data_IF_465102358273
#
_entry.id   IF_465102358273
#
_cell.length_a   1.000
_cell.length_b   1.000
_cell.length_c   1.000
_cell.angle_alpha   90.00
_cell.angle_beta   90.00
_cell.angle_gamma   90.00
#
_symmetry.space_group_name_H-M   'P 1'
#
loop_
_entity.id
_entity.type
_entity.pdbx_description
1 polymer ?
#
# COMPACT_ATOMS: atom_id res chain seq x y z
N UNK A 1 12.78 -25.20 -12.16
CA UNK A 1 13.10 -25.28 -10.62
C UNK A 1 12.87 -26.26 -9.90
N UNK A 2 11.41 -26.50 -10.04
CA UNK A 2 10.53 -27.58 -9.28
C UNK A 2 11.05 -29.19 -9.70
N UNK A 3 11.36 -28.95 -11.38
CA UNK A 3 11.99 -30.45 -11.93
C UNK A 3 13.64 -30.93 -11.45
N UNK A 4 13.85 -30.23 -10.78
CA UNK A 4 15.48 -30.82 -10.88
C UNK A 4 15.37 -31.32 -9.55
N UNK A 5 14.26 -31.33 -8.53
CA UNK A 5 14.29 -32.14 -6.98
C UNK A 5 13.94 -33.67 -7.34
N UNK A 6 14.52 -34.27 -6.67
CA UNK A 6 14.37 -35.47 -6.61
C UNK A 6 12.78 -36.08 -5.84
N UNK A 7 12.47 -37.27 -6.76
CA UNK A 7 10.92 -37.70 -5.80
C UNK A 7 11.59 -38.42 -4.89
N UNK A 8 10.51 -38.77 -3.82
CA UNK A 8 10.63 -39.77 -2.89
C UNK A 8 11.01 -40.83 -3.32
N UNK A 9 9.34 -41.28 -4.16
CA UNK A 9 9.18 -42.29 -4.94
C UNK A 9 10.23 -42.69 -5.59
N UNK A 10 11.38 -42.01 -6.37
CA UNK A 10 12.48 -42.31 -7.19
C UNK A 10 13.69 -43.02 -6.22
N UNK A 11 13.63 -42.69 -4.94
CA UNK A 11 14.53 -42.81 -3.79
C UNK A 11 14.20 -43.99 -3.44
N UNK A 12 12.64 -44.56 -2.73
CA UNK A 12 11.95 -45.46 -2.35
C UNK A 12 12.50 -46.81 -3.25
N UNK A 13 12.27 -46.79 -4.49
CA UNK A 13 12.47 -47.71 -5.77
C UNK A 13 13.67 -47.96 -6.16
N UNK A 14 14.87 -47.45 -5.61
CA UNK A 14 16.12 -47.21 -5.67
C UNK A 14 16.54 -48.20 -4.50
N UNK A 15 15.89 -47.68 -3.27
CA UNK A 15 16.05 -48.75 -1.89
C UNK A 15 15.60 -49.88 -2.17
N UNK A 16 14.27 -50.35 -2.55
CA UNK A 16 13.63 -51.70 -2.38
C UNK A 16 14.81 -52.59 -3.90
N UNK A 17 15.41 -51.64 -4.67
CA UNK A 17 16.00 -52.81 -5.80
C UNK A 17 17.60 -52.32 -5.20
N UNK A 18 17.62 -52.63 -4.09
CA UNK A 18 19.01 -52.92 -3.65
C UNK A 18 20.18 -51.61 -3.96
N UNK A 19 19.79 -50.68 -4.95
CA UNK A 19 20.28 -49.94 -5.03
C UNK A 19 20.89 -48.68 -4.53
N UNK A 20 21.49 -49.17 -3.59
CA UNK A 20 22.29 -47.90 -2.08
C UNK A 20 22.70 -46.78 -2.68
N UNK A 21 23.94 -46.78 -3.54
CA UNK A 21 24.73 -46.05 -3.98
C UNK A 21 24.15 -44.57 -4.93
N UNK A 22 23.28 -45.20 -5.36
CA UNK A 22 21.89 -44.48 -6.53
C UNK A 22 21.16 -43.49 -5.25
N UNK A 23 20.82 -44.25 -4.86
CA UNK A 23 19.97 -43.91 -3.82
C UNK A 23 20.60 -42.83 -3.00
N UNK A 24 21.82 -43.02 -2.29
CA UNK A 24 22.06 -42.45 -1.61
C UNK A 24 23.01 -41.03 -2.69
N UNK A 25 23.08 -41.42 -3.40
CA UNK A 25 23.32 -39.57 -4.43
C UNK A 25 22.21 -38.84 -4.82
N UNK A 26 20.85 -39.72 -5.02
CA UNK A 26 19.63 -38.62 -4.74
C UNK A 26 19.62 -38.01 -3.68
N UNK A 27 19.22 -38.47 -2.37
CA UNK A 27 19.43 -38.40 -1.44
C UNK A 27 20.41 -37.17 -1.20
N UNK A 28 21.68 -36.95 -1.61
CA UNK A 28 22.02 -35.72 -1.58
C UNK A 28 21.61 -34.61 -2.39
N UNK A 29 21.59 -34.85 -3.81
CA UNK A 29 20.95 -34.03 -4.54
C UNK A 29 19.75 -33.34 -3.80
N UNK A 30 18.74 -34.12 -3.24
CA UNK A 30 17.41 -33.30 -2.91
C UNK A 30 17.65 -32.95 -1.32
N UNK A 31 19.33 -32.87 -0.65
CA UNK A 31 19.82 -31.83 0.64
C UNK A 31 20.49 -30.98 -0.20
N UNK A 32 20.59 -31.12 -1.17
CA UNK A 32 21.21 -29.68 -1.75
C UNK A 32 20.05 -28.74 -2.28
N UNK A 33 18.89 -29.38 -2.59
CA UNK A 33 18.25 -28.11 -3.12
C UNK A 33 17.24 -27.88 -2.13
N UNK A 34 16.88 -28.84 -1.17
CA UNK A 34 16.50 -28.38 0.30
C UNK A 34 17.50 -27.30 0.74
N UNK A 35 18.64 -27.09 0.71
CA UNK A 35 19.63 -25.94 1.18
C UNK A 35 19.50 -24.58 0.61
N UNK A 36 19.48 -25.01 -1.24
CA UNK A 36 18.59 -23.74 -2.06
C UNK A 36 17.85 -23.09 -1.72
N UNK A 37 16.49 -23.83 -1.48
CA UNK A 37 15.07 -23.13 -0.74
C UNK A 37 14.69 -22.57 0.44
N UNK A 38 15.99 -23.25 1.36
CA UNK A 38 15.90 -22.77 2.89
C UNK A 38 16.60 -21.28 2.78
N UNK A 39 17.52 -21.32 1.43
CA UNK A 39 18.44 -19.84 1.72
C UNK A 39 17.32 -19.29 0.74
N UNK A 40 16.95 -19.30 -0.70
CA UNK A 40 16.00 -18.95 -1.24
C UNK A 40 14.83 -18.21 -0.40
N UNK A 41 14.24 -18.96 0.44
CA UNK A 41 13.01 -18.78 1.37
C UNK A 41 13.31 -17.26 2.31
N UNK A 42 14.58 -17.31 3.34
CA UNK A 42 15.30 -16.52 4.12
C UNK A 42 15.51 -15.39 3.42
N UNK A 43 16.17 -15.12 1.83
CA UNK A 43 16.75 -14.19 1.49
C UNK A 43 15.01 -13.45 1.24
N UNK A 44 13.87 -13.65 0.87
CA UNK A 44 12.75 -13.70 0.16
C UNK A 44 12.22 -12.73 1.28
N UNK A 45 12.07 -13.76 3.11
CA UNK A 45 11.32 -13.02 3.86
C UNK A 45 12.31 -11.88 4.28
N UNK A 46 13.35 -11.95 4.33
CA UNK A 46 13.99 -10.71 4.80
C UNK A 46 13.72 -9.71 3.67
N UNK A 47 13.36 -9.42 2.61
CA UNK A 47 13.08 -8.58 1.57
C UNK A 47 11.63 -8.14 1.55
N UNK A 48 10.70 -9.41 2.17
CA UNK A 48 9.43 -8.94 2.31
C UNK A 48 9.72 -7.77 3.46
N UNK A 49 9.90 -8.16 4.57
CA UNK A 49 10.25 -7.50 6.05
C UNK A 49 10.83 -6.00 5.64
N UNK A 50 11.38 -5.88 4.46
CA UNK A 50 12.50 -4.75 4.67
C UNK A 50 11.27 -3.69 3.80
N UNK A 51 10.91 -4.46 2.54
CA UNK A 51 9.40 -3.62 1.76
C UNK A 51 8.11 -3.33 2.95
N UNK A 52 8.16 -3.84 3.49
CA UNK A 52 7.15 -3.74 4.93
C UNK A 52 7.58 -2.70 5.92
N UNK A 53 8.67 -2.37 6.42
CA UNK A 53 9.51 -1.46 7.49
C UNK A 53 9.23 -0.42 6.13
N UNK A 54 9.54 -0.30 4.88
CA UNK A 54 9.57 0.89 4.04
C UNK A 54 8.13 1.30 3.89
N UNK A 55 7.73 0.38 3.78
CA UNK A 55 6.20 0.93 3.75
C UNK A 55 5.53 1.48 4.61
N UNK A 56 5.72 1.00 5.92
CA UNK A 56 5.47 1.61 7.30
C UNK A 56 6.20 2.94 7.67
N UNK A 57 7.62 3.06 7.11
CA UNK A 57 7.98 4.37 7.25
C UNK A 57 7.96 5.49 6.02
N UNK A 58 6.91 4.92 5.37
CA UNK A 58 6.36 5.92 4.61
C UNK A 58 5.10 7.10 5.25
N UNK A 59 5.64 8.17 5.86
CA UNK A 59 4.85 9.29 6.04
C UNK A 59 3.30 9.02 6.68
N UNK A 60 3.48 9.71 8.02
CA UNK A 60 2.30 9.43 8.94
C UNK A 60 1.18 10.06 8.33
N UNK A 61 0.08 9.55 7.44
CA UNK A 61 -0.70 10.36 7.17
C UNK A 61 -2.48 10.88 8.37
N UNK A 62 -2.41 12.19 8.32
CA UNK A 62 -3.14 12.55 10.06
C UNK A 62 -4.54 13.39 9.05
N UNK A 63 -5.87 12.92 9.77
CA UNK A 63 -6.97 13.95 9.50
C UNK A 63 -6.85 14.90 10.10
N UNK A 64 -6.92 16.20 9.02
CA UNK A 64 -7.43 17.37 10.08
C UNK A 64 -8.64 18.01 8.93
N UNK A 65 -9.77 18.05 9.63
CA UNK A 65 -11.02 18.18 8.89
C UNK A 65 -11.01 19.43 7.72
N UNK A 66 -11.58 19.76 6.39
CA UNK A 66 -12.24 18.23 5.97
C UNK A 66 -10.87 17.84 4.75
N UNK A 67 -9.62 17.51 5.73
CA UNK A 67 -8.46 16.62 4.85
C UNK A 67 -7.81 15.92 5.51
N UNK A 68 -6.67 15.30 4.63
CA UNK A 68 -5.74 14.45 5.18
C UNK A 68 -4.28 15.10 4.93
N UNK A 69 -3.78 15.12 5.66
CA UNK A 69 -2.25 15.63 5.41
C UNK A 69 -1.12 14.59 5.92
N UNK A 70 -0.24 14.56 5.18
CA UNK A 70 1.21 13.59 5.25
C UNK A 70 2.18 14.50 6.13
N UNK A 71 2.43 14.05 7.01
CA UNK A 71 3.55 14.93 8.05
C UNK A 71 4.66 13.42 7.94
N UNK A 72 5.65 14.37 7.46
CA UNK A 72 6.98 14.27 7.53
C UNK A 72 7.92 14.88 8.27
N UNK A 73 8.95 14.60 9.02
CA UNK A 73 9.83 15.39 10.10
C UNK A 73 8.85 16.83 10.34
N UNK A 74 7.60 16.73 11.28
CA UNK A 74 6.67 18.18 11.10
C UNK A 74 6.49 18.67 10.13
N UNK A 75 6.92 17.99 8.66
CA UNK A 75 6.34 19.09 7.77
C UNK A 75 4.84 18.61 7.42
N UNK A 76 3.78 19.68 7.19
CA UNK A 76 2.77 19.26 6.49
C UNK A 76 2.68 19.00 5.65
N UNK A 77 2.59 18.49 4.65
CA UNK A 77 2.30 17.50 2.99
C UNK A 77 0.50 17.44 2.84
N UNK A 78 -0.03 18.54 1.94
CA UNK A 78 -1.15 17.98 1.49
C UNK A 78 -1.72 19.14 0.84
N UNK A 79 -3.34 19.52 0.83
CA UNK A 79 -4.25 18.48 1.15
C UNK A 79 -4.39 17.42 0.03
N UNK A 80 -4.42 16.33 1.07
CA UNK A 80 -5.18 15.30 0.35
C UNK A 80 -6.68 14.47 0.68
N UNK A 81 -7.39 14.30 -1.05
CA UNK A 81 -8.54 13.76 -0.38
C UNK A 81 -9.02 12.77 0.30
N UNK A 82 -10.21 13.67 1.19
CA UNK A 82 -10.66 12.35 2.41
C UNK A 82 -11.33 11.44 1.55
N UNK A 83 -12.69 11.51 0.74
CA UNK A 83 -13.63 10.93 0.45
C UNK A 83 -12.46 9.47 -0.24
N UNK A 84 -11.34 9.86 -1.09
CA UNK A 84 -10.33 8.46 -1.98
C UNK A 84 -9.96 7.83 -0.84
N UNK A 85 -9.04 8.42 0.01
CA UNK A 85 -8.76 7.68 0.77
C UNK A 85 -9.34 6.60 1.74
N UNK A 86 -10.20 7.31 2.70
CA UNK A 86 -11.55 6.46 2.71
C UNK A 86 -11.65 5.25 2.37
N UNK A 87 -12.33 5.42 1.17
CA UNK A 87 -12.75 4.48 0.43
C UNK A 87 -11.25 3.40 -0.31
N UNK A 88 -10.86 3.85 -0.76
CA UNK A 88 -9.55 3.27 -1.79
C UNK A 88 -8.15 3.25 -1.03
N UNK A 89 -7.92 3.86 -0.14
CA UNK A 89 -6.95 3.92 0.81
C UNK A 89 -5.99 4.76 -0.38
N UNK A 90 -6.63 6.15 -0.94
CA UNK A 90 -5.67 6.39 -2.50
C UNK A 90 -5.52 7.96 -1.92
N UNK A 91 -3.63 8.33 -1.73
CA UNK A 91 -3.89 9.95 -1.39
C UNK A 91 -3.79 10.51 -2.91
N UNK A 92 -5.12 11.31 -2.60
CA UNK A 92 -5.43 12.13 -3.97
C UNK A 92 -5.00 13.51 -4.14
N UNK A 93 -4.02 13.98 -4.40
CA UNK A 93 -3.44 15.60 -3.81
C UNK A 93 -4.94 16.65 -4.81
N UNK A 94 -5.29 17.09 -3.32
CA UNK A 94 -6.76 17.90 -3.73
C UNK A 94 -5.95 19.51 -4.51
N UNK A 95 -6.75 20.18 -5.76
CA UNK A 95 -6.38 21.33 -6.47
C UNK A 95 -6.99 22.45 -5.79
N UNK A 96 -6.15 23.77 -5.70
CA UNK A 96 -7.27 24.47 -4.86
C UNK A 96 -8.01 25.28 -6.24
N UNK A 97 -9.05 25.58 -5.83
CA UNK A 97 -9.78 26.21 -7.22
C UNK A 97 -10.52 27.35 -6.54
N UNK A 98 -11.08 28.25 -5.70
CA UNK A 98 -11.16 29.10 -5.03
C UNK A 98 -10.65 29.12 -3.69
N UNK A 99 -10.92 30.76 -3.22
CA UNK A 99 -10.32 31.00 -1.73
C UNK A 99 -10.78 29.59 -0.72
N UNK A 100 -10.01 29.18 0.00
CA UNK A 100 -10.89 27.69 0.97
C UNK A 100 -11.44 26.71 0.46
N UNK A 101 -11.40 26.93 -0.63
CA UNK A 101 -12.05 25.39 -1.38
C UNK A 101 -11.44 24.55 -2.27
N UNK A 102 -11.49 23.12 -2.19
CA UNK A 102 -10.45 22.50 -2.94
C UNK A 102 -11.01 21.67 -3.45
N UNK A 103 -10.39 20.64 -4.90
CA UNK A 103 -11.24 20.11 -5.56
C UNK A 103 -10.52 18.51 -5.83
N UNK A 104 -11.42 17.18 -6.02
CA UNK A 104 -10.66 16.33 -6.15
C UNK A 104 -10.31 16.09 -7.69
N UNK A 105 -9.32 15.97 -8.16
CA UNK A 105 -9.23 15.68 -10.15
C UNK A 105 -9.94 14.19 -10.23
N UNK A 106 -9.96 12.98 -9.47
CA UNK A 106 -10.62 12.04 -9.20
C UNK A 106 -11.90 11.67 -9.14
N UNK A 107 -12.43 11.88 -8.21
CA UNK A 107 -13.93 11.70 -7.47
C UNK A 107 -14.79 13.12 -8.00
N UNK A 108 -14.10 14.15 -8.17
CA UNK A 108 -15.00 15.64 -8.67
C UNK A 108 -15.66 16.18 -7.21
N UNK A 109 -15.34 15.64 -6.11
CA UNK A 109 -15.77 16.13 -4.76
C UNK A 109 -15.13 17.40 -4.15
N UNK A 110 -15.74 18.47 -3.81
CA UNK A 110 -15.13 19.72 -3.84
C UNK A 110 -14.94 19.45 -1.74
N UNK A 111 -14.61 20.03 -1.21
CA UNK A 111 -14.07 20.59 0.31
C UNK A 111 -13.90 21.43 0.41
N UNK A 112 -14.35 22.33 1.53
CA UNK A 112 -14.20 23.64 2.18
C UNK A 112 -13.81 23.93 3.55
N UNK A 113 -12.95 24.96 3.70
CA UNK A 113 -12.34 24.88 5.25
C UNK A 113 -14.05 25.65 5.54
N UNK A 114 -13.30 25.33 7.07
CA UNK A 114 -14.62 26.25 7.87
C UNK A 114 -14.49 27.65 7.56
N UNK A 115 -13.93 28.34 7.50
CA UNK A 115 -13.64 29.88 6.98
C UNK A 115 -14.46 30.36 5.56
N UNK A 116 -14.10 29.03 4.82
CA UNK A 116 -14.97 29.06 3.30
C UNK A 116 -16.31 28.80 3.27
N UNK A 117 -16.45 27.85 4.23
CA UNK A 117 -18.13 27.62 4.40
C UNK A 117 -18.80 28.89 4.98
N UNK A 118 -17.86 29.44 6.36
CA UNK A 118 -18.78 30.35 6.81
C UNK A 118 -18.64 31.86 5.66
N UNK A 119 -18.11 32.09 5.08
CA UNK A 119 -18.14 33.28 4.00
C UNK A 119 -19.55 33.15 2.95
N UNK A 120 -19.45 31.82 2.57
CA UNK A 120 -20.62 31.09 1.65
C UNK A 120 -22.18 31.86 2.45
N UNK A 121 -22.12 30.94 3.22
CA UNK A 121 -23.13 31.15 3.95
C UNK A 121 -23.55 33.03 4.35
N UNK A 122 -22.88 33.42 5.17
CA UNK A 122 -23.32 34.95 5.32
C UNK A 122 -23.27 35.85 3.69
N UNK A 123 -22.76 35.22 2.35
CA UNK A 123 -22.95 36.05 1.35
C UNK A 123 -24.75 35.42 0.90
N UNK A 124 -24.85 34.05 1.06
CA UNK A 124 -26.18 33.78 0.34
C UNK A 124 -27.54 34.61 1.51
N UNK A 125 -26.93 34.54 2.68
CA UNK A 125 -28.33 35.28 3.26
C UNK A 125 -28.44 36.59 3.14
N UNK A 126 -27.40 37.35 2.79
CA UNK A 126 -27.04 38.99 2.07
C UNK A 126 -27.40 39.08 0.57
N UNK A 127 -27.85 37.98 0.16
CA UNK A 127 -28.42 38.21 -1.43
C UNK A 127 -29.72 37.90 -1.52
N UNK A 128 -30.36 38.01 -0.46
CA UNK A 128 -32.15 38.03 -0.20
C UNK A 128 -32.71 39.64 -0.56
N UNK A 129 -31.98 40.45 -0.21
CA UNK A 129 -32.39 41.99 -0.20
C UNK A 129 -32.18 42.60 -1.15
N UNK A 130 -32.04 42.24 -2.38
CA UNK A 130 -32.28 43.27 -3.96
C UNK A 130 -33.13 42.45 -4.86
N UNK A 131 -34.71 42.23 -4.29
CA UNK A 131 -35.73 42.21 -5.49
C UNK A 131 -37.16 42.86 -4.97
N UNK A 132 -37.11 44.23 -4.90
CA UNK A 132 -38.50 44.82 -4.95
C UNK A 132 -38.35 46.32 -4.56
N UNK A 133 -39.04 47.03 -5.32
CA UNK A 133 -39.08 48.41 -6.08
C UNK A 133 -38.18 48.79 -7.04
#
# INVERSE_FOLDING_TARGET
MRDVIPKYKDISDLLDKGATVEALERIMELREATLELQEENLDLKVKVKKLEEELEEKAKLTYEAPFYWMIDGGKKDGPFCQQCHDSDKKNIRLQNYRDGWWNCATCKNNFGTAEAQSKDRVAISGSSYVSRF
#
